data_IF_447421061203
#
_entry.id   IF_447421061203
#
_cell.length_a   1.000
_cell.length_b   1.000
_cell.length_c   1.000
_cell.angle_alpha   90.00
_cell.angle_beta   90.00
_cell.angle_gamma   90.00
#
_symmetry.space_group_name_H-M   'P 1'
#
loop_
_entity.id
_entity.type
_entity.pdbx_description
1 polymer ?
#
# COMPACT_ATOMS: atom_id res chain seq x y z
N UNK A 1 3.07 18.80 -47.08
CA UNK A 1 3.36 19.42 -48.55
C UNK A 1 2.25 18.87 -49.87
N UNK A 2 2.34 19.15 -50.71
CA UNK A 2 1.27 19.06 -52.09
C UNK A 2 1.78 18.85 -53.33
N UNK A 3 1.73 18.08 -53.95
CA UNK A 3 2.38 17.72 -55.33
C UNK A 3 1.35 17.90 -56.71
N UNK A 4 1.72 18.61 -57.53
CA UNK A 4 0.38 18.41 -59.12
C UNK A 4 0.50 17.58 -59.40
N UNK A 5 0.00 16.37 -59.71
CA UNK A 5 -0.01 15.58 -60.91
C UNK A 5 -0.45 15.23 -62.34
N UNK A 6 -1.38 15.74 -62.31
CA UNK A 6 -2.00 16.12 -63.26
C UNK A 6 -2.18 17.96 -63.66
N UNK A 7 -1.98 18.30 -65.23
CA UNK A 7 -2.88 19.86 -65.15
C UNK A 7 -1.52 20.50 -66.01
N UNK A 8 -1.84 22.00 -65.86
CA UNK A 8 -0.61 22.87 -65.93
C UNK A 8 0.81 23.19 -65.18
N UNK A 9 0.18 22.64 -63.58
CA UNK A 9 1.20 22.71 -62.79
C UNK A 9 1.98 21.37 -62.40
N UNK A 10 1.97 20.32 -63.09
CA UNK A 10 2.06 19.32 -63.45
C UNK A 10 3.71 18.95 -62.75
N UNK A 11 3.95 18.33 -61.78
CA UNK A 11 5.64 18.31 -61.05
C UNK A 11 5.72 19.57 -60.04
N UNK A 12 4.91 20.86 -60.08
CA UNK A 12 4.96 21.79 -59.05
C UNK A 12 4.88 20.96 -57.40
N UNK A 13 5.33 21.49 -56.21
CA UNK A 13 5.42 21.12 -55.35
C UNK A 13 5.38 22.34 -54.60
N UNK A 14 4.82 22.31 -52.90
CA UNK A 14 4.35 23.24 -52.10
C UNK A 14 4.53 22.91 -50.71
N UNK A 15 5.78 23.08 -50.55
CA UNK A 15 5.60 23.06 -49.07
C UNK A 15 5.45 23.94 -47.95
N UNK A 16 4.24 23.49 -46.73
CA UNK A 16 3.93 24.77 -46.04
C UNK A 16 4.08 24.10 -44.66
N UNK A 17 3.81 24.60 -43.65
CA UNK A 17 3.61 24.29 -42.35
C UNK A 17 1.77 24.46 -42.06
N UNK A 18 1.15 23.77 -41.26
CA UNK A 18 0.17 23.74 -40.84
C UNK A 18 -0.48 24.82 -39.78
N UNK A 19 -1.23 25.54 -39.63
CA UNK A 19 -1.79 26.60 -39.06
C UNK A 19 -3.32 25.96 -38.73
N UNK A 20 -3.28 27.06 -37.27
CA UNK A 20 -4.61 26.58 -36.41
C UNK A 20 -6.06 26.62 -37.18
N UNK A 21 -5.78 27.69 -38.39
CA UNK A 21 -7.14 28.32 -39.06
C UNK A 21 -7.09 27.49 -40.25
N UNK A 22 -6.50 26.89 -40.30
CA UNK A 22 -6.35 25.70 -41.55
C UNK A 22 -5.68 27.10 -42.78
N UNK A 23 -4.69 26.47 -44.09
CA UNK A 23 -4.03 26.98 -44.84
C UNK A 23 -5.13 27.00 -46.30
N UNK A 24 -5.17 28.19 -46.86
CA UNK A 24 -5.92 28.20 -48.03
C UNK A 24 -4.85 28.49 -49.20
N UNK A 25 -4.72 27.87 -49.94
CA UNK A 25 -4.49 27.91 -51.50
C UNK A 25 -4.97 28.21 -52.70
N UNK A 26 -4.40 29.42 -53.25
CA UNK A 26 -5.08 29.32 -54.68
C UNK A 26 -3.81 28.16 -55.36
N UNK A 27 -4.76 27.75 -56.47
CA UNK A 27 -4.13 26.27 -57.20
C UNK A 27 -4.20 26.45 -58.91
N UNK A 28 -3.71 26.36 -59.82
CA UNK A 28 -4.46 25.68 -61.23
C UNK A 28 -5.22 24.92 -61.22
N UNK A 29 -5.64 24.63 -62.07
CA UNK A 29 -6.90 23.33 -62.49
C UNK A 29 -6.03 22.21 -62.87
N UNK A 30 -6.22 20.88 -61.89
CA UNK A 30 -5.57 19.34 -62.45
C UNK A 30 -6.02 18.65 -60.75
N UNK A 31 -5.00 17.48 -60.33
CA UNK A 31 -5.31 16.61 -59.55
C UNK A 31 -4.15 16.82 -58.91
N UNK A 32 -3.81 16.86 -57.75
CA UNK A 32 -3.11 16.80 -56.52
C UNK A 32 -3.02 15.75 -55.44
N UNK A 33 -1.48 15.27 -54.99
CA UNK A 33 -1.70 14.84 -53.61
C UNK A 33 -1.19 15.85 -52.80
N UNK A 34 -1.68 15.12 -51.65
CA UNK A 34 -0.72 15.52 -50.16
C UNK A 34 -0.37 14.88 -49.15
N UNK A 35 0.85 14.80 -48.81
CA UNK A 35 1.35 13.71 -47.75
C UNK A 35 1.92 14.84 -46.38
N UNK A 36 2.60 14.31 -45.13
CA UNK A 36 2.59 14.82 -44.19
C UNK A 36 4.44 14.88 -44.20
N UNK A 37 5.07 15.91 -44.22
CA UNK A 37 6.37 14.96 -44.57
C UNK A 37 7.07 15.54 -42.90
N UNK A 38 6.52 16.10 -41.63
CA UNK A 38 6.81 16.52 -40.29
C UNK A 38 5.74 16.10 -39.80
N UNK A 39 5.66 15.90 -38.54
CA UNK A 39 4.72 15.59 -37.17
C UNK A 39 4.76 16.82 -36.43
N UNK A 40 4.12 17.79 -35.69
CA UNK A 40 3.96 18.28 -34.56
C UNK A 40 5.02 17.42 -33.72
N UNK A 41 5.51 17.85 -32.72
CA UNK A 41 6.14 16.98 -31.35
C UNK A 41 4.72 16.69 -30.73
N UNK A 42 4.99 15.68 -30.58
CA UNK A 42 3.78 14.30 -29.65
C UNK A 42 3.16 14.13 -30.36
N UNK A 43 3.48 13.92 -31.68
CA UNK A 43 2.85 13.34 -32.46
C UNK A 43 3.46 12.22 -33.56
N UNK A 44 3.08 11.23 -34.35
CA UNK A 44 3.59 10.63 -34.94
C UNK A 44 3.24 10.77 -36.34
N UNK A 45 3.70 10.86 -37.44
CA UNK A 45 3.67 11.70 -38.40
C UNK A 45 3.08 10.44 -39.23
N UNK A 46 2.13 11.19 -40.15
CA UNK A 46 0.84 10.14 -40.93
C UNK A 46 1.56 9.78 -42.12
N UNK A 47 1.46 8.90 -43.10
CA UNK A 47 2.22 8.08 -43.96
C UNK A 47 0.97 8.08 -44.82
N UNK A 48 -0.14 8.63 -44.97
CA UNK A 48 -0.84 8.24 -45.75
C UNK A 48 -1.04 9.79 -46.83
N UNK A 49 -0.59 9.01 -47.96
CA UNK A 49 -1.36 10.62 -48.90
C UNK A 49 -2.51 10.19 -50.11
N UNK A 50 -3.00 11.43 -49.71
CA UNK A 50 -3.95 11.99 -49.93
C UNK A 50 -3.92 12.53 -51.31
N UNK A 51 -5.55 12.70 -51.81
CA UNK A 51 -5.85 12.58 -53.55
C UNK A 51 -6.91 14.24 -53.32
N UNK A 52 -6.87 15.22 -54.32
CA UNK A 52 -7.76 16.00 -54.43
C UNK A 52 -7.56 16.64 -56.03
N UNK A 53 -8.62 17.12 -56.36
CA UNK A 53 -8.96 17.77 -57.69
C UNK A 53 -9.46 19.28 -57.45
N UNK A 54 -8.63 20.31 -58.16
CA UNK A 54 -9.29 21.37 -58.48
C UNK A 54 -9.64 21.73 -59.36
N UNK A 55 -11.18 22.25 -59.84
CA UNK A 55 -11.93 22.57 -60.89
C UNK A 55 -12.07 24.47 -60.75
N UNK A 56 -12.60 25.02 -61.58
CA UNK A 56 -12.58 26.35 -61.90
C UNK A 56 -14.48 26.67 -61.00
N UNK A 57 -14.29 27.52 -60.19
CA UNK A 57 -14.97 28.16 -58.90
C UNK A 57 -15.04 27.53 -57.79
N UNK A 58 -14.77 26.44 -57.67
CA UNK A 58 -14.69 25.28 -56.57
C UNK A 58 -13.80 25.14 -55.02
N UNK A 59 -14.05 25.67 -54.15
CA UNK A 59 -13.39 24.97 -52.56
C UNK A 59 -13.53 23.41 -52.79
N UNK A 60 -11.96 23.07 -52.91
CA UNK A 60 -11.80 21.74 -52.43
C UNK A 60 -10.89 21.80 -50.99
N UNK A 61 -11.77 20.72 -49.85
CA UNK A 61 -10.82 20.53 -48.72
C UNK A 61 -10.04 19.05 -48.68
N UNK A 62 -9.03 19.36 -48.12
CA UNK A 62 -8.26 18.13 -47.61
C UNK A 62 -7.65 18.30 -46.33
N UNK A 63 -7.89 17.45 -45.68
CA UNK A 63 -7.30 17.05 -44.33
C UNK A 63 -6.27 15.74 -44.14
N UNK A 64 -5.74 15.83 -42.83
CA UNK A 64 -5.11 14.65 -42.87
C UNK A 64 -4.87 14.97 -41.24
N UNK A 65 -5.11 13.15 -40.48
CA UNK A 65 -5.45 13.41 -39.19
C UNK A 65 -3.80 12.87 -38.94
N UNK A 66 -3.67 13.62 -37.54
CA UNK A 66 -2.34 12.94 -36.69
C UNK A 66 -2.87 12.34 -35.54
N UNK A 67 -1.53 11.17 -35.22
CA UNK A 67 -2.16 10.36 -33.74
C UNK A 67 -1.07 11.12 -33.12
N UNK A 68 -1.44 11.03 -31.88
CA UNK A 68 -0.38 11.35 -30.26
C UNK A 68 0.30 10.16 -29.82
N UNK A 69 1.47 10.23 -30.04
CA UNK A 69 3.14 9.20 -29.20
C UNK A 69 1.93 9.08 -27.67
N UNK A 70 1.82 7.76 -27.77
CA UNK A 70 1.07 7.33 -26.29
C UNK A 70 1.91 5.71 -26.22
N UNK A 71 2.35 5.94 -24.52
CA UNK A 71 2.59 4.50 -24.19
C UNK A 71 1.97 3.99 -22.90
N UNK A 72 1.99 2.98 -22.71
CA UNK A 72 1.15 2.15 -21.84
C UNK A 72 2.03 2.67 -19.51
N UNK A 73 1.56 2.69 -19.03
CA UNK A 73 1.91 2.42 -17.63
C UNK A 73 0.92 1.60 -17.03
N UNK A 74 1.75 0.56 -16.21
CA UNK A 74 1.61 -0.77 -15.46
C UNK A 74 2.37 0.01 -14.17
N UNK A 75 1.15 0.26 -12.75
CA UNK A 75 1.29 0.80 -11.89
C UNK A 75 0.80 -0.23 -10.38
N UNK A 76 1.89 -0.54 -9.87
CA UNK A 76 1.75 -1.32 -8.96
C UNK A 76 2.14 -0.92 -7.19
N UNK A 77 1.10 -0.87 -6.58
CA UNK A 77 1.79 -0.98 -5.04
C UNK A 77 1.97 -2.00 -3.71
N UNK A 78 2.70 -2.12 -3.37
CA UNK A 78 3.20 -3.28 -2.69
C UNK A 78 3.50 -2.90 -1.39
N UNK A 79 3.55 -4.03 -0.70
CA UNK A 79 4.02 -3.96 0.64
C UNK A 79 5.44 -3.92 0.64
N UNK A 80 6.16 -3.56 1.54
CA UNK A 80 7.73 -3.54 1.66
C UNK A 80 8.45 -5.02 1.79
N UNK A 81 7.43 -5.65 2.92
CA UNK A 81 7.83 -6.47 4.35
C UNK A 81 7.46 -7.46 3.28
N UNK A 82 6.92 -8.08 2.65
CA UNK A 82 6.00 -9.48 2.01
C UNK A 82 6.27 -9.03 0.07
N UNK A 83 6.15 -7.82 0.07
CA UNK A 83 6.42 -7.58 -1.44
C UNK A 83 4.99 -8.45 -1.95
N UNK A 84 3.92 -8.06 -1.39
CA UNK A 84 2.79 -8.88 -2.20
C UNK A 84 1.92 -6.99 -2.70
N UNK A 85 0.57 -6.89 -3.16
CA UNK A 85 0.01 -6.18 -3.77
C UNK A 85 -1.15 -6.15 -2.75
N UNK A 86 -0.62 -4.31 -2.86
CA UNK A 86 -1.74 -3.91 -1.87
C UNK A 86 -2.93 -3.07 -2.24
N UNK A 87 -4.26 -3.21 -1.95
CA UNK A 87 -5.25 -2.28 -2.60
C UNK A 87 -5.76 -0.94 -1.67
N UNK A 88 -6.02 0.07 -2.33
CA UNK A 88 -6.55 1.11 -1.39
C UNK A 88 -6.00 2.59 -1.16
N UNK A 89 -5.11 2.31 -1.75
CA UNK A 89 -3.96 3.96 -1.58
C UNK A 89 -4.34 4.89 -2.64
N UNK A 90 -4.71 6.04 -2.13
CA UNK A 90 -4.90 7.10 -3.29
C UNK A 90 -3.10 7.39 -3.92
N UNK A 91 -3.32 7.75 -5.01
CA UNK A 91 -2.29 8.21 -5.65
C UNK A 91 -2.64 8.98 -6.57
N UNK A 92 -1.52 9.68 -6.53
CA UNK A 92 -1.72 11.20 -7.77
C UNK A 92 -0.79 11.10 -8.69
N UNK A 93 -0.79 11.59 -10.25
CA UNK A 93 0.15 11.46 -11.06
C UNK A 93 -0.23 12.88 -12.00
N UNK A 94 1.19 13.29 -11.91
CA UNK A 94 0.70 14.94 -12.63
C UNK A 94 1.76 15.11 -13.98
N UNK A 95 1.50 15.13 -14.83
CA UNK A 95 2.26 15.16 -15.86
C UNK A 95 3.32 16.79 -15.94
N UNK A 96 4.56 16.70 -16.34
CA UNK A 96 5.50 17.54 -16.05
C UNK A 96 5.61 18.36 -17.29
N UNK A 97 5.94 17.77 -18.23
CA UNK A 97 6.53 17.66 -19.49
C UNK A 97 5.53 16.88 -20.75
N UNK A 98 5.56 16.95 -21.61
CA UNK A 98 5.09 16.65 -23.04
C UNK A 98 3.58 17.29 -22.83
N UNK A 99 2.77 16.50 -24.04
CA UNK A 99 1.30 17.56 -24.55
C UNK A 99 0.32 17.61 -23.65
N UNK A 100 1.05 16.53 -22.86
CA UNK A 100 -0.07 16.30 -21.80
C UNK A 100 -0.10 17.44 -19.77
N UNK A 101 1.27 18.27 -20.25
CA UNK A 101 1.59 19.39 -19.41
C UNK A 101 0.76 19.94 -18.32
N UNK A 102 0.97 19.59 -17.20
CA UNK A 102 -0.09 19.79 -16.14
C UNK A 102 -1.73 19.28 -15.58
N UNK A 103 -1.76 18.44 -16.85
CA UNK A 103 -2.54 17.56 -16.85
C UNK A 103 -2.31 16.31 -15.14
N UNK A 104 -3.54 16.46 -14.30
CA UNK A 104 -3.43 15.55 -13.18
C UNK A 104 -4.41 14.39 -13.21
N UNK A 105 -3.82 12.95 -12.83
CA UNK A 105 -5.03 11.86 -12.73
C UNK A 105 -4.40 11.49 -11.67
N UNK A 106 -6.07 10.70 -10.79
CA UNK A 106 -5.36 10.07 -9.43
C UNK A 106 -6.81 9.09 -9.56
N UNK A 107 -5.85 8.24 -8.79
CA UNK A 107 -6.47 6.59 -8.96
C UNK A 107 -6.33 6.02 -7.25
N UNK A 108 -6.84 4.79 -7.10
CA UNK A 108 -6.99 4.25 -6.08
C UNK A 108 -6.30 2.97 -6.18
N UNK A 109 -5.43 2.59 -5.61
CA UNK A 109 -4.33 1.17 -5.71
C UNK A 109 -5.58 0.13 -5.58
N UNK A 110 -4.80 -0.80 -6.90
CA UNK A 110 -5.64 -2.52 -7.35
C UNK A 110 -5.23 -3.56 -6.63
N UNK A 111 -5.55 -4.38 -6.50
CA UNK A 111 -4.77 -6.15 -6.35
C UNK A 111 -4.31 -6.51 -7.50
N UNK A 112 -5.10 -6.21 -8.76
CA UNK A 112 -4.47 -6.53 -10.23
C UNK A 112 -3.45 -5.42 -11.11
N UNK A 113 -2.96 -4.05 -9.83
CA UNK A 113 -2.35 -3.25 -10.45
C UNK A 113 -3.08 -2.05 -10.92
N UNK A 114 -2.52 -1.40 -11.26
CA UNK A 114 -3.54 -0.71 -12.44
C UNK A 114 -2.76 0.36 -13.84
N UNK A 115 -3.85 -0.16 -14.53
CA UNK A 115 -2.98 0.13 -15.96
C UNK A 115 -3.68 1.63 -16.45
N UNK A 116 -2.71 2.18 -17.31
CA UNK A 116 -3.04 3.67 -18.00
C UNK A 116 -2.33 3.64 -19.68
N UNK A 117 -2.71 4.24 -20.40
CA UNK A 117 -2.52 4.52 -21.84
C UNK A 117 -2.04 6.14 -21.41
N UNK A 118 -0.78 6.62 -21.84
CA UNK A 118 -0.65 8.35 -21.44
C UNK A 118 0.53 8.73 -22.75
N UNK A 119 0.09 10.07 -23.00
CA UNK A 119 0.73 10.51 -24.19
C UNK A 119 2.16 10.72 -23.67
N UNK A 120 2.70 10.16 -24.47
CA UNK A 120 4.74 10.60 -24.30
C UNK A 120 5.03 11.84 -23.50
N UNK A 121 5.92 11.61 -22.88
CA UNK A 121 5.98 12.68 -21.55
C UNK A 121 6.78 12.44 -20.35
N UNK A 122 7.52 13.23 -19.50
CA UNK A 122 7.41 12.74 -18.10
C UNK A 122 6.79 13.62 -16.94
N UNK A 123 6.54 12.24 -15.88
CA UNK A 123 5.11 12.27 -15.28
C UNK A 123 5.74 12.04 -13.21
N UNK A 124 5.01 12.93 -12.59
CA UNK A 124 5.59 12.41 -11.14
C UNK A 124 4.58 11.66 -10.72
N UNK A 125 4.92 11.21 -9.82
CA UNK A 125 3.83 10.83 -8.26
C UNK A 125 3.60 10.43 -7.19
N UNK A 126 2.64 10.70 -6.93
CA UNK A 126 2.66 10.65 -5.08
C UNK A 126 1.63 10.17 -4.42
N UNK A 127 1.89 9.75 -3.13
CA UNK A 127 0.88 8.71 -2.51
C UNK A 127 0.03 9.95 -1.53
N UNK A 128 -1.00 10.02 -1.93
CA UNK A 128 -1.95 11.28 -1.31
C UNK A 128 -3.21 10.28 0.13
N UNK A 129 -2.95 9.28 0.26
CA UNK A 129 -3.22 8.52 0.97
C UNK A 129 -2.95 7.21 1.12
N UNK A 130 -2.81 6.69 2.54
CA UNK A 130 -1.96 4.90 2.42
C UNK A 130 -3.50 4.25 2.88
N UNK A 131 -3.40 3.13 2.66
CA UNK A 131 -4.05 2.01 3.05
C UNK A 131 -4.22 1.74 4.56
N UNK A 132 -5.10 1.16 4.61
CA UNK A 132 -4.98 0.88 6.59
C UNK A 132 -4.18 -0.14 6.83
N UNK A 133 -3.93 0.29 7.86
CA UNK A 133 -2.58 -0.48 8.27
C UNK A 133 -1.27 -0.12 7.73
N UNK A 134 -0.86 0.75 6.86
CA UNK A 134 0.23 1.26 6.67
C UNK A 134 0.49 2.87 6.66
N UNK A 135 1.83 2.63 6.66
CA UNK A 135 2.31 4.62 6.41
C UNK A 135 2.24 5.00 5.50
N UNK A 136 2.00 5.84 4.98
CA UNK A 136 1.94 7.14 3.75
C UNK A 136 3.55 7.53 3.47
N UNK A 137 3.51 7.07 2.11
CA UNK A 137 4.80 7.25 1.03
C UNK A 137 5.39 8.39 0.73
N UNK A 138 5.93 9.35 1.55
CA UNK A 138 6.11 11.10 1.42
C UNK A 138 6.78 11.15 0.15
N UNK A 139 7.70 10.01 -0.73
CA UNK A 139 8.26 9.95 -1.91
C UNK A 139 7.37 10.82 -2.86
N UNK A 140 8.28 11.24 -3.58
CA UNK A 140 7.93 11.67 -5.15
C UNK A 140 8.67 11.29 -6.04
N UNK A 141 8.15 10.46 -6.73
CA UNK A 141 8.61 9.49 -7.68
C UNK A 141 8.47 9.78 -9.49
N UNK A 142 9.21 9.32 -10.28
CA UNK A 142 9.03 10.49 -11.43
C UNK A 142 9.21 9.02 -12.49
N UNK A 143 8.61 8.77 -13.94
CA UNK A 143 8.93 8.23 -14.44
C UNK A 143 8.94 8.79 -16.11
N UNK A 144 8.71 8.01 -17.02
CA UNK A 144 8.88 8.79 -18.74
C UNK A 144 8.14 7.52 -19.34
N UNK A 145 7.02 8.13 -20.12
CA UNK A 145 6.38 7.66 -21.02
C UNK A 145 6.52 7.88 -22.01
N UNK A 146 6.79 6.58 -23.19
CA UNK A 146 7.76 6.36 -24.30
C UNK A 146 6.59 5.66 -25.24
N UNK A 147 6.76 6.40 -26.68
CA UNK A 147 5.76 5.77 -27.91
C UNK A 147 5.92 4.73 -27.59
N UNK A 148 4.96 3.65 -27.78
CA UNK A 148 4.37 2.26 -28.36
C UNK A 148 5.09 1.29 -26.74
N UNK A 149 5.72 1.70 -25.87
CA UNK A 149 6.58 1.06 -24.42
C UNK A 149 5.51 1.14 -23.53
N UNK A 150 5.81 -0.05 -22.48
CA UNK A 150 5.35 -0.37 -21.13
C UNK A 150 6.36 0.22 -20.32
N UNK A 151 5.72 1.37 -19.65
CA UNK A 151 6.36 1.70 -18.40
C UNK A 151 6.07 1.25 -17.11
N UNK A 152 6.69 0.56 -16.12
CA UNK A 152 6.51 -0.55 -14.74
C UNK A 152 6.84 0.51 -13.79
N UNK A 153 5.94 1.06 -12.80
CA UNK A 153 5.85 1.80 -11.85
C UNK A 153 5.42 0.96 -10.44
N UNK A 154 6.30 0.58 -9.76
CA UNK A 154 6.05 0.21 -7.99
C UNK A 154 6.56 1.09 -7.40
N UNK A 155 5.21 1.28 -6.27
CA UNK A 155 5.41 2.02 -5.24
C UNK A 155 4.98 1.15 -4.09
N UNK A 156 6.06 1.40 -2.55
CA UNK A 156 5.67 0.62 -1.52
C UNK A 156 5.53 1.28 -0.40
N UNK A 157 4.69 0.62 0.59
CA UNK A 157 4.30 0.77 1.94
C UNK A 157 5.29 -0.15 2.91
N UNK A 158 5.63 0.45 3.94
CA UNK A 158 5.80 0.23 5.61
C UNK A 158 4.46 -0.27 6.01
N UNK A 159 4.42 -1.25 6.38
CA UNK A 159 3.40 -1.67 7.69
C UNK A 159 3.06 -0.64 9.21
N UNK A 160 2.26 -0.13 9.12
CA UNK A 160 2.14 0.80 10.75
C UNK A 160 2.50 -0.28 12.08
N UNK A 161 3.20 -0.57 12.59
CA UNK A 161 3.38 -1.51 13.31
C UNK A 161 3.77 -0.67 14.70
N UNK A 162 3.61 -1.46 16.23
CA UNK A 162 3.80 -1.36 17.38
C UNK A 162 4.33 -2.45 18.82
N UNK A 163 4.59 -1.83 19.14
CA UNK A 163 5.76 -2.85 20.17
C UNK A 163 4.69 -3.68 21.83
N UNK A 164 4.55 -4.70 21.75
CA UNK A 164 3.64 -5.06 22.89
C UNK A 164 5.00 -5.52 24.03
N UNK A 165 5.17 -5.08 24.91
CA UNK A 165 5.81 -5.45 26.81
C UNK A 165 4.73 -6.59 27.29
N UNK A 166 5.36 -7.63 27.19
CA UNK A 166 4.91 -8.58 28.50
C UNK A 166 5.49 -8.62 29.81
N UNK A 167 4.69 -8.32 30.76
CA UNK A 167 5.01 -9.21 32.13
C UNK A 167 3.93 -9.84 32.34
N UNK A 168 4.64 -10.90 33.34
CA UNK A 168 3.72 -12.23 33.82
C UNK A 168 4.52 -12.17 35.47
N UNK A 169 3.27 -11.48 36.28
CA UNK A 169 4.09 -11.25 37.87
C UNK A 169 2.36 -12.17 38.54
N UNK A 170 3.32 -12.55 40.34
CA UNK A 170 2.88 -12.66 41.22
C UNK A 170 1.62 -11.77 41.77
N UNK A 171 0.63 -11.82 42.01
CA UNK A 171 -0.84 -10.99 42.54
C UNK A 171 -0.26 -10.27 44.22
N UNK A 172 0.87 -11.36 44.89
CA UNK A 172 1.07 -10.84 45.97
C UNK A 172 2.00 -9.74 46.39
N UNK A 173 3.10 -10.78 45.80
CA UNK A 173 4.55 -10.39 45.20
C UNK A 173 4.88 -9.46 44.45
N UNK A 174 4.33 -9.46 43.66
CA UNK A 174 4.48 -8.75 41.98
C UNK A 174 5.71 -8.93 41.86
N UNK A 175 6.48 -10.24 41.87
CA UNK A 175 8.08 -10.74 41.60
C UNK A 175 7.62 -11.68 39.87
N UNK A 176 8.70 -11.25 39.52
CA UNK A 176 8.28 -12.05 37.79
C UNK A 176 7.83 -13.12 37.65
N UNK A 177 6.98 -14.39 36.67
CA UNK A 177 6.95 -15.68 36.70
C UNK A 177 7.57 -15.95 35.45
N UNK A 178 8.38 -16.78 35.04
CA UNK A 178 8.22 -17.75 34.53
C UNK A 178 7.75 -19.05 34.07
N UNK A 179 7.42 -19.33 32.57
CA UNK A 179 6.93 -20.87 32.41
C UNK A 179 5.44 -20.67 32.50
N UNK A 180 4.47 -19.34 31.92
CA UNK A 180 3.13 -19.64 31.76
C UNK A 180 3.38 -19.19 30.28
N UNK A 181 1.84 -20.36 29.69
CA UNK A 181 1.51 -20.55 28.43
C UNK A 181 0.85 -19.11 28.06
N UNK A 182 1.08 -18.50 27.30
CA UNK A 182 0.24 -17.33 26.60
C UNK A 182 0.06 -17.17 25.39
N UNK A 183 -1.25 -16.75 25.08
CA UNK A 183 -1.55 -16.75 23.46
C UNK A 183 -2.16 -15.37 23.22
N UNK A 184 -1.22 -14.86 22.12
CA UNK A 184 -2.15 -13.59 21.90
C UNK A 184 -2.60 -13.54 20.26
N UNK A 185 -4.12 -13.27 20.38
CA UNK A 185 -4.34 -13.31 18.28
C UNK A 185 -4.96 -12.47 17.96
N UNK A 186 -4.92 -11.78 16.76
CA UNK A 186 -5.14 -10.48 16.02
C UNK A 186 -6.37 -10.22 15.51
N UNK A 187 -7.16 -9.94 16.27
CA UNK A 187 -9.12 -10.11 16.23
C UNK A 187 -9.02 -9.04 15.00
N UNK A 188 -8.35 -8.13 14.41
CA UNK A 188 -8.41 -6.97 13.43
C UNK A 188 -7.23 -6.37 12.84
N UNK A 189 -6.85 -6.02 11.61
CA UNK A 189 -5.96 -5.18 10.89
C UNK A 189 -5.41 -6.75 10.13
N UNK A 190 -4.12 -5.87 9.58
CA UNK A 190 -3.67 -6.48 8.62
C UNK A 190 -3.70 -8.15 8.50
N UNK A 191 -2.88 -8.75 10.41
CA UNK A 191 -2.59 -9.80 10.47
C UNK A 191 -4.08 -10.95 11.24
N UNK A 192 -5.48 -10.32 10.56
CA UNK A 192 -6.50 -10.31 11.02
C UNK A 192 -6.02 -12.32 11.21
N UNK A 193 -6.53 -13.11 12.35
CA UNK A 193 -6.82 -14.59 12.53
C UNK A 193 -5.04 -14.96 13.18
N UNK A 194 -4.13 -14.48 12.80
CA UNK A 194 -2.60 -14.57 13.42
C UNK A 194 -2.78 -14.70 15.15
N UNK A 195 -2.17 -15.63 15.14
CA UNK A 195 -1.77 -16.37 16.59
C UNK A 195 -0.49 -16.27 16.95
N UNK A 196 -0.26 -16.02 18.31
CA UNK A 196 1.27 -16.00 18.37
C UNK A 196 1.06 -16.53 19.91
N UNK A 197 1.93 -18.07 20.00
CA UNK A 197 1.93 -18.79 21.38
C UNK A 197 3.77 -18.11 22.08
N UNK A 198 3.70 -18.66 23.45
CA UNK A 198 5.14 -17.91 23.85
C UNK A 198 4.61 -18.45 24.83
N UNK A 199 6.07 -18.30 25.89
CA UNK A 199 6.08 -18.46 27.30
C UNK A 199 6.66 -17.53 28.39
N UNK A 200 6.46 -17.38 29.47
CA UNK A 200 6.63 -16.29 29.77
C UNK A 200 8.12 -16.32 30.53
N UNK A 201 8.51 -15.30 30.60
CA UNK A 201 10.39 -15.01 30.64
C UNK A 201 10.79 -14.18 31.75
N UNK A 202 11.36 -13.95 33.02
CA UNK A 202 12.18 -13.34 33.99
C UNK A 202 12.35 -11.92 33.65
N UNK A 203 12.32 -11.80 32.19
CA UNK A 203 13.07 -10.74 31.53
C UNK A 203 12.00 -9.85 31.23
N UNK A 204 10.85 -10.47 31.02
CA UNK A 204 9.65 -10.21 30.03
C UNK A 204 9.56 -10.86 28.87
N UNK A 205 8.26 -10.61 28.14
CA UNK A 205 8.76 -10.53 26.38
C UNK A 205 8.62 -9.42 25.63
N UNK A 206 9.09 -9.39 24.70
CA UNK A 206 8.55 -8.18 23.68
C UNK A 206 8.18 -8.59 22.52
N UNK A 207 7.52 -8.00 21.42
CA UNK A 207 6.70 -8.66 20.20
C UNK A 207 6.30 -7.18 19.20
N UNK A 208 7.01 -6.99 18.19
CA UNK A 208 6.56 -6.38 17.17
C UNK A 208 5.38 -6.82 16.39
N UNK A 209 4.08 -5.97 16.53
CA UNK A 209 2.67 -6.18 15.87
C UNK A 209 2.58 -5.16 15.13
N UNK A 210 1.89 -5.72 14.23
CA UNK A 210 1.08 -4.65 13.28
C UNK A 210 -0.26 -3.66 14.02
N UNK A 211 -0.34 -2.75 13.38
CA UNK A 211 -1.97 -1.65 13.67
C UNK A 211 -2.98 -3.47 13.39
N UNK A 212 -3.81 -3.09 14.49
CA UNK A 212 -4.59 -3.60 14.86
C UNK A 212 -5.04 -3.93 16.24
N UNK A 213 -6.39 -4.72 16.30
CA UNK A 213 -6.99 -5.24 17.64
C UNK A 213 -6.17 -6.31 17.79
N UNK A 214 -6.33 -6.85 18.99
CA UNK A 214 -5.38 -8.13 19.76
C UNK A 214 -5.73 -8.61 20.93
N UNK A 215 -6.32 -9.94 20.92
CA UNK A 215 -6.36 -10.48 22.39
C UNK A 215 -5.28 -11.51 23.45
N UNK A 216 -5.18 -11.14 24.30
CA UNK A 216 -4.22 -11.66 25.24
C UNK A 216 -4.91 -12.55 26.33
N UNK A 217 -4.58 -14.19 26.25
CA UNK A 217 -5.10 -15.24 27.72
C UNK A 217 -4.00 -15.86 27.91
N UNK A 218 -3.95 -15.85 29.01
CA UNK A 218 -2.82 -17.13 29.58
C UNK A 218 -3.76 -18.78 29.27
N UNK A 219 -3.08 -19.83 28.23
CA UNK A 219 -3.33 -21.34 27.94
C UNK A 219 -3.04 -22.14 28.80
N UNK A 220 -1.88 -21.73 30.03
CA UNK A 220 -1.45 -22.41 31.28
C UNK A 220 -0.84 -21.73 32.24
N UNK A 221 -1.13 -21.51 33.28
CA UNK A 221 -0.20 -21.06 34.65
C UNK A 221 1.09 -21.74 34.49
N UNK A 222 1.80 -20.71 35.66
CA UNK A 222 2.93 -21.34 35.97
C UNK A 222 3.16 -22.14 36.96
N UNK A 223 4.00 -23.14 37.07
CA UNK A 223 3.91 -24.68 38.01
C UNK A 223 3.72 -23.81 39.47
N UNK A 224 2.26 -24.02 40.56
CA UNK A 224 2.23 -23.59 41.88
C UNK A 224 1.14 -22.34 41.77
N UNK A 225 0.74 -21.94 40.60
CA UNK A 225 -0.38 -21.19 40.41
C UNK A 225 -1.30 -21.15 39.47
N UNK A 226 -2.79 -20.42 40.19
CA UNK A 226 -3.48 -20.88 39.77
C UNK A 226 -3.63 -20.05 38.07
N UNK A 227 -4.55 -20.77 37.05
CA UNK A 227 -5.05 -20.21 35.96
C UNK A 227 -5.36 -19.25 35.78
N UNK A 228 -4.97 -17.95 35.11
CA UNK A 228 -5.76 -16.78 34.83
C UNK A 228 -6.73 -17.20 33.78
N UNK A 229 -8.13 -16.99 34.05
CA UNK A 229 -9.05 -17.01 33.31
C UNK A 229 -10.14 -16.00 32.47
N UNK A 230 -9.24 -14.62 33.19
CA UNK A 230 -9.33 -13.39 32.43
C UNK A 230 -8.13 -13.37 31.25
N UNK A 231 -9.06 -12.81 30.05
CA UNK A 231 -8.24 -11.98 29.01
C UNK A 231 -8.74 -10.71 28.56
N UNK A 232 -7.39 -10.15 27.75
CA UNK A 232 -7.33 -8.92 27.95
C UNK A 232 -7.42 -8.38 26.32
N UNK A 233 -8.21 -7.05 25.89
CA UNK A 233 -7.67 -6.92 24.65
C UNK A 233 -7.36 -5.26 24.77
N UNK A 234 -5.79 -5.37 23.39
CA UNK A 234 -5.33 -4.05 23.86
C UNK A 234 -5.06 -3.69 21.75
N UNK A 235 -4.82 -2.78 21.44
CA UNK A 235 -4.75 -2.18 20.24
C UNK A 235 -3.39 -1.50 20.21
N UNK A 236 -2.60 -1.79 18.87
CA UNK A 236 -1.84 -1.03 18.42
C UNK A 236 -2.63 0.01 17.27
N UNK A 237 -2.51 1.29 17.18
CA UNK A 237 -2.70 2.09 16.42
C UNK A 237 -2.01 3.32 15.86
N UNK A 238 -0.76 3.29 16.26
CA UNK A 238 0.11 4.58 15.59
C UNK A 238 1.29 3.95 15.44
N UNK A 239 2.36 4.49 14.31
CA UNK A 239 3.58 3.54 14.15
C UNK A 239 4.51 4.20 15.88
N UNK A 240 5.44 2.78 16.10
CA UNK A 240 6.18 2.81 16.82
C UNK A 240 5.20 3.19 18.36
N UNK A 241 4.01 2.92 18.89
CA UNK A 241 3.09 2.89 19.76
C UNK A 241 3.75 1.48 20.73
N UNK A 242 3.97 1.86 22.11
CA UNK A 242 4.13 0.58 22.93
C UNK A 242 2.96 0.56 23.77
N UNK A 243 2.75 -1.01 24.14
CA UNK A 243 1.53 -1.49 24.73
C UNK A 243 2.48 -2.35 25.58
N UNK A 244 2.42 -1.66 26.93
CA UNK A 244 2.70 -2.75 28.69
C UNK A 244 1.37 -3.63 28.49
N UNK A 245 1.73 -4.89 28.61
CA UNK A 245 0.61 -6.04 29.40
C UNK A 245 0.98 -6.31 30.38
N UNK A 246 0.68 -6.26 31.74
CA UNK A 246 0.85 -7.32 32.84
C UNK A 246 -0.13 -7.90 33.08
N UNK A 247 0.06 -9.23 33.14
CA UNK A 247 -1.22 -10.41 33.47
C UNK A 247 -0.82 -10.98 35.22
N UNK A 248 -1.06 -11.12 35.99
CA UNK A 248 -1.14 -11.43 37.36
C UNK A 248 -2.00 -13.07 37.91
N UNK A 249 -0.99 -13.58 38.17
CA UNK A 249 -1.34 -15.33 38.73
C UNK A 249 -1.31 -14.83 40.27
N UNK A 250 -2.13 -15.45 40.98
CA UNK A 250 -2.50 -15.90 42.14
C UNK A 250 -2.00 -17.62 42.52
N UNK A 251 -0.88 -17.84 43.52
CA UNK A 251 -0.46 -18.81 43.64
C UNK A 251 -1.45 -19.19 44.70
N UNK A 252 -0.65 -20.98 44.41
CA UNK A 252 -1.87 -21.83 45.27
C UNK A 252 -1.72 -21.38 47.07
N UNK A 253 -2.81 -20.70 47.45
CA UNK A 253 -2.74 -21.13 48.73
C UNK A 253 -2.51 -22.51 49.67
N UNK A 254 -1.70 -23.20 50.63
CA UNK A 254 -1.68 -23.96 50.89
C UNK A 254 -2.74 -24.15 52.48
N UNK A 255 -3.63 -23.87 52.84
CA UNK A 255 -4.18 -24.54 54.00
C UNK A 255 -3.60 -25.65 54.59
N UNK A 256 -2.51 -25.20 55.67
CA UNK A 256 -2.00 -26.27 56.72
C UNK A 256 -3.60 -26.56 57.50
N UNK A 257 -4.26 -27.82 56.95
CA UNK A 257 -5.89 -28.12 58.04
C UNK A 257 -4.76 -29.38 59.25
N UNK A 258 -4.15 -28.57 60.36
CA UNK A 258 -3.74 -29.54 61.35
C UNK A 258 -3.21 -28.97 62.72
N UNK A 259 -3.90 -28.80 63.34
CA UNK A 259 -3.14 -28.46 65.17
C UNK A 259 -1.94 -29.24 65.11
N UNK A 260 -1.14 -28.35 65.62
CA UNK A 260 0.15 -28.72 66.21
C UNK A 260 0.46 -30.65 66.30
N UNK A 261 1.32 -30.44 65.03
CA UNK A 261 1.64 -31.88 65.19
C UNK A 261 2.93 -32.38 65.22
N UNK A 262 3.16 -33.14 65.99
CA UNK A 262 3.98 -34.20 66.60
C UNK A 262 5.14 -34.96 65.73
N UNK A 263 6.48 -35.39 65.27
CA UNK A 263 6.81 -35.39 64.43
C UNK A 263 6.85 -36.89 64.38
N UNK A 264 5.88 -37.67 64.89
CA UNK A 264 6.10 -39.15 65.30
C UNK A 264 5.11 -39.71 64.66
N UNK A 265 3.45 -39.18 64.21
CA UNK A 265 2.44 -39.95 63.59
C UNK A 265 2.45 -39.71 62.15
N UNK A 266 2.85 -40.70 61.49
CA UNK A 266 3.11 -40.92 59.94
C UNK A 266 1.22 -40.96 59.53
N UNK A 267 0.85 -40.16 59.17
CA UNK A 267 -0.20 -40.29 58.03
C UNK A 267 -0.33 -39.26 57.06
N UNK A 268 -0.47 -39.54 55.48
CA UNK A 268 -0.77 -37.92 54.85
C UNK A 268 -1.78 -36.95 54.84
N UNK A 269 -1.34 -35.89 55.21
CA UNK A 269 -2.16 -34.76 55.45
C UNK A 269 -2.87 -34.55 54.18
N UNK A 270 -4.00 -34.80 53.45
CA UNK A 270 -4.78 -34.13 51.89
C UNK A 270 -4.55 -32.79 51.96
N UNK A 271 -3.70 -32.44 50.94
CA UNK A 271 -3.33 -31.21 50.51
C UNK A 271 -4.93 -30.41 50.09
N UNK A 272 -5.56 -29.61 50.55
CA UNK A 272 -7.26 -28.91 50.20
C UNK A 272 -6.58 -27.72 49.34
N UNK A 273 -6.83 -27.70 47.96
CA UNK A 273 -6.72 -26.69 47.24
C UNK A 273 -7.73 -25.68 46.73
N UNK A 274 -7.47 -24.63 47.42
CA UNK A 274 -8.70 -23.80 46.86
C UNK A 274 -8.58 -23.26 46.10
N UNK A 275 -9.18 -23.01 44.49
CA UNK A 275 -9.00 -22.62 43.58
C UNK A 275 -10.07 -21.91 43.40
N UNK A 276 -9.31 -20.62 43.07
CA UNK A 276 -10.30 -19.05 43.44
C UNK A 276 -9.85 -18.22 42.12
N UNK A 277 -10.08 -18.09 40.98
CA UNK A 277 -9.15 -17.67 39.42
C UNK A 277 -9.44 -16.26 39.50
N UNK A 278 -8.75 -15.61 40.59
CA UNK A 278 -8.37 -13.99 40.65
C UNK A 278 -7.02 -14.07 40.04
N UNK A 279 -7.15 -14.13 38.49
CA UNK A 279 -5.97 -13.49 37.83
C UNK A 279 -6.59 -11.97 37.65
N UNK A 280 -5.13 -10.98 37.14
CA UNK A 280 -5.85 -9.54 37.43
C UNK A 280 -5.14 -9.18 36.00
N UNK A 281 -5.45 -8.40 35.18
CA UNK A 281 -4.94 -7.71 34.02
C UNK A 281 -4.56 -6.41 33.85
N UNK A 282 -3.78 -6.13 33.77
CA UNK A 282 -3.04 -4.50 33.34
C UNK A 282 -2.50 -4.58 32.24
N UNK A 283 -3.51 -3.28 31.38
CA UNK A 283 -2.88 -2.86 30.45
C UNK A 283 -2.57 -0.90 29.82
N UNK A 284 -1.35 -0.55 29.87
CA UNK A 284 -1.19 0.64 29.71
C UNK A 284 -0.55 0.86 28.19
N UNK A 285 -0.80 2.04 28.10
CA UNK A 285 -0.60 2.56 26.98
C UNK A 285 0.88 4.05 27.03
N UNK A 286 1.86 3.66 25.95
CA UNK A 286 2.80 4.71 26.06
C UNK A 286 3.01 5.38 24.35
N UNK A 287 2.94 6.51 23.92
CA UNK A 287 3.06 6.98 22.43
C UNK A 287 5.02 6.84 23.07
N UNK A 288 5.81 6.86 22.19
CA UNK A 288 7.03 7.51 22.54
C UNK A 288 6.59 8.81 21.45
N UNK A 289 7.12 10.28 22.82
CA UNK A 289 7.21 11.51 21.96
C UNK A 289 8.42 11.62 20.78
N UNK A 290 8.01 11.55 19.63
CA UNK A 290 8.97 12.03 18.69
C UNK A 290 9.55 13.66 18.95
#
# INVERSE_FOLDING_TARGET
>A
KITAIEGLSKGKVVEFTSSKDGNKFTLDEGKYTFEEVLAPNGYRINKEVGTFEIKDGQITKANLKNERKQGDLEFTKTDVTDGKVIEGAKIKITAIEGLSKGKVIEFTSSKDGNKFTLDEGIYTFEEVLAPNGYEINKEVGTFEIKDGQITKVNLKDERTTGKLLFKKTDVTTGEILEGAKIKIECLDGLDKGKVIEFISKKEGNEFELTKGKYRISETQAPNGYELATETGEFEITEQNEIVECNLKNKKFEIVKTGSNFDLNSLLPLGLVLVAGGLGALILSKKRKLS
#
